data_IF_241211883371
#
_entry.id   IF_241211883371
#
_cell.length_a   1.000
_cell.length_b   1.000
_cell.length_c   1.000
_cell.angle_alpha   90.00
_cell.angle_beta   90.00
_cell.angle_gamma   90.00
#
_symmetry.space_group_name_H-M   'P 1'
#
loop_
_entity.id
_entity.type
_entity.pdbx_description
1 polymer ?
#
# COMPACT_ATOMS: atom_id res chain seq x y z
N UNK A 1 -7.19 33.69 4.27
CA UNK A 1 -7.47 32.31 3.29
C UNK A 1 -6.99 31.50 4.47
N UNK A 2 -8.22 30.86 4.65
CA UNK A 2 -7.94 29.10 5.32
C UNK A 2 -8.10 28.33 4.59
N UNK A 3 -7.08 27.72 4.35
CA UNK A 3 -7.23 26.37 3.88
C UNK A 3 -8.10 25.22 4.97
N UNK A 4 -9.10 24.69 4.33
CA UNK A 4 -9.95 23.68 5.24
C UNK A 4 -9.58 22.46 5.32
N UNK A 5 -8.47 21.85 6.31
CA UNK A 5 -8.42 20.65 6.89
C UNK A 5 -9.45 19.62 6.23
N UNK A 6 -8.95 19.31 5.41
CA UNK A 6 -9.64 17.60 4.45
C UNK A 6 -9.48 16.66 5.59
N UNK A 7 -10.01 16.77 6.54
CA UNK A 7 -10.05 15.60 7.33
C UNK A 7 -10.23 14.16 6.65
N UNK A 8 -9.35 13.73 5.75
CA UNK A 8 -9.43 12.57 5.24
C UNK A 8 -9.51 11.52 6.03
N UNK A 9 -10.89 10.69 5.73
CA UNK A 9 -11.31 9.49 6.84
C UNK A 9 -10.92 8.47 6.49
N UNK A 10 -10.18 8.43 7.93
CA UNK A 10 -9.44 7.31 8.55
C UNK A 10 -10.04 6.31 8.36
N UNK A 11 -9.72 4.96 7.85
CA UNK A 11 -10.54 3.74 7.40
C UNK A 11 -10.54 3.03 8.59
N UNK A 12 -12.31 2.61 9.12
CA UNK A 12 -12.32 1.59 10.40
C UNK A 12 -11.12 1.19 10.32
N UNK A 13 -10.68 0.78 11.73
CA UNK A 13 -9.77 -0.06 12.20
C UNK A 13 -9.93 -1.43 11.94
N UNK A 14 -9.80 -2.20 10.70
CA UNK A 14 -10.00 -3.48 11.07
C UNK A 14 -9.42 -4.69 11.67
N UNK A 15 -9.64 -5.80 11.98
CA UNK A 15 -8.44 -6.41 13.09
C UNK A 15 -7.63 -6.86 11.84
N UNK A 16 -7.93 -7.12 10.34
CA UNK A 16 -6.92 -7.08 9.28
C UNK A 16 -6.80 -6.19 7.63
N UNK A 17 -5.58 -6.21 7.72
CA UNK A 17 -5.89 -5.05 6.68
C UNK A 17 -6.11 -5.72 5.11
N UNK A 18 -7.09 -5.26 4.29
CA UNK A 18 -7.19 -5.40 3.21
C UNK A 18 -5.89 -4.68 2.16
N UNK A 19 -5.47 -5.93 1.47
CA UNK A 19 -3.98 -5.69 0.59
C UNK A 19 -4.90 -5.52 -1.26
N UNK A 20 -4.66 -4.68 -1.53
CA UNK A 20 -4.73 -4.22 -3.04
C UNK A 20 -3.73 -4.67 -3.95
N UNK A 21 -3.61 -5.64 -4.92
CA UNK A 21 -2.81 -6.11 -5.74
C UNK A 21 -2.98 -5.31 -7.04
N UNK A 22 -2.29 -4.46 -7.38
CA UNK A 22 -1.93 -3.69 -8.94
C UNK A 22 -1.59 -4.66 -9.92
N UNK A 23 -1.77 -5.59 -9.95
CA UNK A 23 -1.52 -6.94 -10.79
C UNK A 23 -1.98 -7.06 -12.47
N UNK A 24 -2.08 -6.22 -13.01
CA UNK A 24 -3.23 -5.54 -14.37
C UNK A 24 -1.76 -5.68 -15.42
N UNK A 25 -0.83 -5.26 -15.44
CA UNK A 25 0.59 -5.24 -16.62
C UNK A 25 1.17 -6.54 -15.89
N UNK A 26 1.50 -6.90 -14.87
CA UNK A 26 2.54 -8.78 -14.24
C UNK A 26 2.04 -9.68 -15.42
N UNK A 27 3.64 -9.96 -15.84
CA UNK A 27 3.52 -11.24 -16.21
C UNK A 27 2.41 -12.66 -15.41
N UNK A 28 1.57 -13.14 -16.52
CA UNK A 28 0.84 -14.58 -15.43
C UNK A 28 1.84 -15.26 -14.46
N UNK A 29 3.12 -15.38 -14.51
CA UNK A 29 4.06 -16.28 -14.12
C UNK A 29 4.46 -15.89 -12.73
N UNK A 30 5.06 -14.47 -12.68
CA UNK A 30 5.06 -13.61 -11.43
C UNK A 30 3.83 -13.31 -10.66
N UNK A 31 2.61 -13.01 -11.54
CA UNK A 31 1.10 -13.24 -10.68
C UNK A 31 0.74 -14.17 -10.15
N UNK A 32 1.46 -15.70 -10.37
CA UNK A 32 1.17 -16.71 -9.59
C UNK A 32 1.86 -17.26 -8.78
N UNK A 33 2.88 -16.73 -9.22
CA UNK A 33 3.99 -17.01 -7.75
C UNK A 33 3.80 -16.16 -6.27
N UNK A 34 3.58 -14.92 -6.91
CA UNK A 34 2.99 -14.09 -5.47
C UNK A 34 1.38 -14.69 -4.60
N UNK A 35 1.02 -15.03 -5.61
CA UNK A 35 -0.16 -15.11 -4.90
C UNK A 35 -0.52 -16.47 -4.41
N UNK A 36 0.28 -17.53 -4.88
CA UNK A 36 0.76 -18.57 -4.37
C UNK A 36 1.35 -18.11 -2.84
N UNK A 37 2.44 -17.52 -2.89
CA UNK A 37 2.91 -17.30 -1.83
C UNK A 37 2.55 -16.29 -0.11
N UNK A 38 1.97 -15.65 -0.79
CA UNK A 38 0.51 -14.61 -0.44
C UNK A 38 -0.70 -15.81 0.21
N UNK A 39 -1.40 -16.81 -0.52
CA UNK A 39 -2.14 -17.40 -0.31
C UNK A 39 -1.58 -18.60 1.35
N UNK A 40 -0.25 -19.16 0.93
CA UNK A 40 0.22 -20.31 1.50
C UNK A 40 0.58 -19.16 2.55
N UNK A 41 1.44 -18.31 2.52
CA UNK A 41 2.19 -17.34 4.26
C UNK A 41 1.43 -16.51 4.69
N UNK A 42 -0.16 -16.15 4.23
CA UNK A 42 -0.43 -14.85 4.65
C UNK A 42 -2.07 -15.10 4.83
N UNK A 43 -2.78 -16.16 4.43
CA UNK A 43 -3.89 -17.08 4.45
C UNK A 43 -4.91 -16.34 5.48
N UNK A 44 -4.34 -15.41 6.17
CA UNK A 44 -5.72 -14.43 7.59
C UNK A 44 -5.56 -12.91 6.66
N UNK A 45 -4.98 -12.83 5.55
CA UNK A 45 -5.24 -11.46 4.87
C UNK A 45 -6.22 -11.10 3.75
N UNK A 46 -7.02 -9.69 3.71
CA UNK A 46 -7.90 -9.92 2.42
C UNK A 46 -6.94 -9.40 1.06
N UNK A 47 -6.66 -10.55 0.74
CA UNK A 47 -6.48 -9.65 -0.57
C UNK A 47 -7.46 -9.87 -1.52
N UNK A 48 -6.94 -8.70 -2.36
CA UNK A 48 -7.73 -8.11 -3.97
C UNK A 48 -6.72 -8.12 -4.40
N UNK A 49 -7.56 -8.26 -6.15
CA UNK A 49 -7.25 -7.96 -7.23
C UNK A 49 -6.99 -6.68 -7.74
N UNK A 50 -6.59 -5.70 -8.39
CA UNK A 50 -6.78 -4.40 -8.77
C UNK A 50 -7.36 -4.33 -10.71
N UNK A 51 -8.86 -4.44 -10.89
CA UNK A 51 -8.89 -5.23 -12.07
C UNK A 51 -8.49 -4.04 -13.29
N UNK A 52 -8.79 -2.92 -12.54
CA UNK A 52 -8.88 -1.87 -13.65
C UNK A 52 -8.41 -0.74 -13.13
N UNK A 53 -7.08 0.13 -13.60
CA UNK A 53 -6.71 1.16 -12.75
C UNK A 53 -7.52 2.22 -12.29
N UNK A 54 -8.46 2.57 -12.96
CA UNK A 54 -9.81 3.05 -12.50
C UNK A 54 -10.62 2.52 -11.64
N UNK A 55 -10.51 2.01 -11.10
CA UNK A 55 -11.51 1.08 -10.04
C UNK A 55 -11.25 1.47 -8.67
N UNK A 56 -11.43 3.25 -8.21
CA UNK A 56 -11.76 3.43 -7.24
C UNK A 56 -12.16 2.85 -6.06
N UNK A 57 -13.42 2.52 -6.13
CA UNK A 57 -14.44 1.47 -5.47
C UNK A 57 -13.35 0.30 -4.71
N UNK A 58 -12.11 0.00 -5.18
CA UNK A 58 -11.73 -1.23 -5.05
C UNK A 58 -10.83 -0.54 -3.80
N UNK A 59 -9.98 0.41 -4.39
CA UNK A 59 -9.35 1.70 -3.55
C UNK A 59 -9.77 1.82 -2.40
N UNK A 60 -10.80 2.61 -2.27
CA UNK A 60 -11.45 2.86 -1.37
C UNK A 60 -11.63 1.65 -0.31
N UNK A 61 -11.61 0.97 -0.11
CA UNK A 61 -12.23 -0.35 0.95
C UNK A 61 -10.71 -0.79 0.96
N UNK A 62 -9.66 -0.13 0.63
CA UNK A 62 -8.35 -1.32 0.83
C UNK A 62 -7.24 -0.16 1.82
N UNK A 63 -6.57 -0.77 2.72
CA UNK A 63 -5.78 -0.30 3.56
C UNK A 63 -4.10 0.36 2.90
N UNK A 64 -4.07 -1.40 2.03
CA UNK A 64 -2.44 -1.41 1.09
C UNK A 64 -2.97 -1.59 -0.05
N UNK A 65 -2.00 -0.86 -0.82
CA UNK A 65 -1.91 -1.62 -2.17
C UNK A 65 -0.54 -2.00 -2.59
N UNK A 66 -0.03 -2.89 -3.13
CA UNK A 66 1.14 -3.48 -3.97
C UNK A 66 1.06 -2.76 -5.24
N UNK A 67 1.96 -1.31 -5.58
CA UNK A 67 2.43 -1.22 -6.96
C UNK A 67 3.72 -2.04 -7.82
N UNK A 68 3.36 -2.75 -8.32
CA UNK A 68 4.72 -3.47 -9.24
C UNK A 68 5.35 -2.66 -10.59
N UNK A 69 4.62 -1.61 -11.09
CA UNK A 69 5.35 -0.39 -11.84
C UNK A 69 4.97 0.59 -11.64
N UNK A 70 6.06 1.31 -11.96
CA UNK A 70 6.04 3.16 -12.00
C UNK A 70 4.78 3.34 -12.29
N UNK A 71 3.47 3.45 -11.23
CA UNK A 71 2.55 3.89 -11.80
C UNK A 71 2.19 5.59 -10.97
N UNK A 72 2.85 6.63 -11.52
CA UNK A 72 2.42 7.59 -10.16
C UNK A 72 1.33 8.06 -10.08
N UNK A 73 0.50 7.87 -11.72
CA UNK A 73 -1.07 8.20 -11.53
C UNK A 73 -2.02 7.23 -10.32
N UNK A 74 -1.76 6.04 -10.15
CA UNK A 74 -2.19 5.21 -9.48
C UNK A 74 -1.43 5.55 -8.30
N UNK A 75 -0.18 5.92 -7.77
CA UNK A 75 0.23 6.32 -6.47
C UNK A 75 -0.68 7.52 -5.63
N UNK A 76 -0.70 8.56 -6.71
CA UNK A 76 -0.88 9.48 -5.96
C UNK A 76 -2.96 9.50 -5.51
N UNK A 77 -3.50 8.64 -6.62
CA UNK A 77 -4.88 8.08 -6.21
C UNK A 77 -5.04 7.54 -5.13
N UNK A 78 -4.02 6.12 -4.59
CA UNK A 78 -3.37 5.73 -3.21
C UNK A 78 -3.75 7.12 -2.13
N UNK A 79 -2.13 7.68 -2.68
CA UNK A 79 -2.18 8.45 -1.64
C UNK A 79 -3.33 9.61 -1.14
N UNK A 80 -3.78 10.37 -1.99
CA UNK A 80 -5.51 10.74 -1.50
C UNK A 80 -6.60 9.96 -1.11
N UNK A 81 -6.31 8.61 -0.88
CA UNK A 81 -7.42 7.87 -0.59
C UNK A 81 -7.08 7.26 0.80
N UNK A 82 -5.93 7.88 1.44
CA UNK A 82 -4.97 7.43 2.32
C UNK A 82 -5.04 5.59 2.17
N UNK A 83 -4.95 5.26 1.02
CA UNK A 83 -3.83 3.61 1.10
C UNK A 83 -2.77 3.78 1.14
N UNK A 84 -1.95 2.87 1.68
CA UNK A 84 -0.47 3.23 1.81
C UNK A 84 -0.24 2.10 0.05
N UNK A 85 0.97 2.60 0.01
CA UNK A 85 1.55 2.21 -0.81
C UNK A 85 2.82 1.20 -0.34
N UNK A 86 3.12 -0.05 -0.91
CA UNK A 86 4.29 -1.05 -1.63
C UNK A 86 4.44 -0.78 -2.62
N UNK A 87 5.94 -0.13 -2.67
CA UNK A 87 6.52 0.09 -4.36
C UNK A 87 7.92 -0.03 -4.35
N UNK A 88 8.63 0.09 -5.34
CA UNK A 88 9.65 0.71 -5.43
C UNK A 88 9.98 2.09 -5.41
N UNK A 89 11.05 2.80 -5.04
CA UNK A 89 11.32 4.37 -4.62
C UNK A 89 11.60 4.68 -6.09
N UNK A 90 10.51 4.83 -6.98
CA UNK A 90 11.30 5.54 -8.29
C UNK A 90 11.09 6.72 -8.41
N UNK A 91 10.13 7.94 -7.32
CA UNK A 91 10.19 9.22 -6.92
C UNK A 91 10.61 9.74 -5.90
N UNK A 92 11.30 10.71 -5.32
CA UNK A 92 11.80 11.08 -4.75
C UNK A 92 10.74 11.29 -3.27
N UNK A 93 9.16 11.89 -3.60
CA UNK A 93 8.40 11.83 -2.69
C UNK A 93 7.99 10.32 -2.43
N UNK A 94 8.29 9.37 -2.38
CA UNK A 94 8.27 8.24 -2.25
C UNK A 94 9.20 7.42 -1.21
N UNK A 95 8.91 7.52 0.38
CA UNK A 95 9.90 7.45 1.21
C UNK A 95 9.37 6.08 2.24
N UNK A 96 10.49 5.54 2.17
CA UNK A 96 10.51 4.51 3.08
C UNK A 96 9.69 4.68 4.86
N UNK A 97 9.23 4.02 5.04
CA UNK A 97 8.53 3.78 6.25
C UNK A 97 10.12 3.46 7.14
N UNK A 98 10.47 4.12 8.21
CA UNK A 98 11.27 3.96 9.00
C UNK A 98 10.69 4.42 10.70
N UNK A 99 10.01 2.94 11.11
CA UNK A 99 9.30 2.32 12.46
C UNK A 99 10.54 3.59 13.67
N UNK A 100 11.95 3.55 13.63
CA UNK A 100 12.55 4.46 14.57
C UNK A 100 12.58 6.06 14.77
N UNK A 101 11.78 6.16 13.58
CA UNK A 101 11.35 8.00 12.89
C UNK A 101 10.30 8.17 13.08
N UNK A 102 9.55 6.69 13.32
CA UNK A 102 7.85 7.19 13.27
C UNK A 102 7.62 7.76 11.62
N UNK A 103 8.42 7.75 10.59
CA UNK A 103 8.23 8.86 9.35
C UNK A 103 8.15 8.02 8.17
N UNK A 104 7.82 8.13 7.24
CA UNK A 104 7.50 7.67 5.34
C UNK A 104 6.02 7.69 5.37
N UNK A 105 6.34 7.30 3.95
CA UNK A 105 4.58 7.23 3.88
C UNK A 105 4.35 5.96 2.53
N UNK A 106 5.36 5.26 2.50
CA UNK A 106 5.50 4.20 1.82
C UNK A 106 6.00 2.71 2.41
N UNK A 107 5.53 1.46 1.96
CA UNK A 107 6.68 0.64 2.39
C UNK A 107 7.59 0.13 1.01
N UNK A 108 8.76 -0.10 0.88
CA UNK A 108 9.41 -0.09 -0.36
C UNK A 108 10.47 -1.33 -0.83
N UNK A 109 10.64 -1.88 -1.34
CA UNK A 109 11.06 -2.98 -2.06
C UNK A 109 12.50 -2.33 -3.11
N UNK A 110 13.53 -3.13 -3.16
CA UNK A 110 14.51 -2.41 -4.19
C UNK A 110 14.39 -3.43 -5.28
N UNK A 111 14.12 -4.55 -5.49
CA UNK A 111 13.85 -5.28 -6.32
C UNK A 111 11.73 -5.72 -6.76
N UNK A 112 11.85 -6.14 -8.42
CA UNK A 112 10.86 -6.86 -8.06
C UNK A 112 10.61 -8.27 -8.13
N UNK A 113 11.67 -8.68 -7.16
CA UNK A 113 11.51 -9.91 -6.93
C UNK A 113 10.36 -10.59 -5.34
N UNK A 114 9.88 -12.15 -6.26
CA UNK A 114 8.79 -11.89 -5.42
C UNK A 114 9.08 -11.57 -3.54
N UNK A 115 10.27 -12.00 -3.12
CA UNK A 115 10.85 -12.13 -1.48
C UNK A 115 10.83 -11.01 -1.06
N UNK A 116 11.37 -9.81 -1.97
CA UNK A 116 11.24 -8.49 -1.50
C UNK A 116 10.03 -8.14 -1.27
N UNK A 117 9.04 -7.85 -2.40
CA UNK A 117 7.84 -7.53 -2.32
C UNK A 117 6.95 -8.49 -1.01
N UNK A 118 7.32 -9.81 -1.05
CA UNK A 118 6.45 -10.58 -0.14
C UNK A 118 6.97 -9.81 1.68
N UNK A 119 8.18 -9.39 1.76
CA UNK A 119 8.75 -9.07 3.11
C UNK A 119 8.19 -7.47 3.37
N UNK A 120 7.90 -6.53 2.12
CA UNK A 120 7.05 -5.61 2.38
C UNK A 120 6.05 -5.35 2.53
N UNK A 121 5.33 -6.18 2.23
CA UNK A 121 3.96 -6.94 2.62
C UNK A 121 4.09 -7.56 4.16
N UNK A 122 4.77 -8.17 4.63
CA UNK A 122 4.81 -8.76 5.61
C UNK A 122 4.88 -7.10 6.79
N UNK A 123 6.05 -6.38 6.68
CA UNK A 123 6.82 -5.39 6.71
C UNK A 123 5.28 -3.92 7.20
N UNK A 124 4.11 -3.97 5.90
CA UNK A 124 3.25 -3.38 6.29
C UNK A 124 2.11 -3.87 7.16
N UNK A 125 1.78 -4.87 6.70
CA UNK A 125 0.80 -5.49 7.59
C UNK A 125 0.63 -5.65 9.33
N UNK A 126 2.48 -6.00 9.74
CA UNK A 126 2.51 -6.15 11.29
C UNK A 126 2.72 -4.37 11.69
N UNK A 127 3.29 -3.68 10.88
CA UNK A 127 2.77 -2.07 11.33
C UNK A 127 1.22 -2.22 11.17
N UNK A 128 0.42 -2.27 10.33
CA UNK A 128 -0.98 -2.13 10.60
C UNK A 128 -1.64 -2.47 12.07
N UNK A 129 -1.18 -3.80 12.66
CA UNK A 129 -1.50 -3.84 13.71
C UNK A 129 -1.64 -3.02 14.82
N UNK A 130 -0.54 -1.64 14.67
CA UNK A 130 -0.33 -0.08 15.60
C UNK A 130 -0.94 0.77 15.27
N UNK A 131 -2.20 0.94 15.70
CA UNK A 131 -2.96 2.23 15.09
C UNK A 131 -2.35 3.45 15.04
N UNK A 132 -1.90 3.87 15.89
CA UNK A 132 -0.63 5.00 15.71
C UNK A 132 0.14 5.52 15.56
N UNK A 133 1.24 4.52 14.83
CA UNK A 133 1.93 4.66 13.74
C UNK A 133 1.46 4.33 12.51
N UNK A 134 -0.10 3.18 12.39
CA UNK A 134 -0.69 3.55 11.23
C UNK A 134 -1.50 5.10 10.82
N UNK A 135 -1.92 5.11 11.22
CA UNK A 135 -2.23 6.65 11.16
C UNK A 135 -1.25 7.93 10.91
N UNK A 136 0.15 7.69 11.27
CA UNK A 136 0.77 8.41 11.08
C UNK A 136 1.56 8.51 9.49
N UNK A 137 1.38 7.23 9.25
CA UNK A 137 1.63 6.95 7.77
C UNK A 137 0.44 7.15 6.92
N UNK A 138 -0.86 6.76 6.96
CA UNK A 138 -1.98 7.64 6.16
C UNK A 138 -1.95 8.90 6.22
N UNK A 139 -1.42 10.09 7.39
CA UNK A 139 -1.49 11.10 7.06
C UNK A 139 -0.24 12.02 6.50
N UNK A 140 0.96 11.08 6.19
CA UNK A 140 2.23 11.24 5.60
C UNK A 140 1.53 10.73 4.32
N UNK A 141 0.88 10.03 3.53
CA UNK A 141 0.56 9.80 2.32
C UNK A 141 -0.30 10.77 1.62
N UNK A 142 -1.01 11.28 2.24
CA UNK A 142 -2.54 12.44 2.24
C UNK A 142 -1.35 13.88 2.05
N UNK A 143 -0.41 13.97 2.87
CA UNK A 143 0.08 15.38 2.31
C UNK A 143 1.27 15.17 0.87
N UNK A 144 1.97 14.05 0.69
CA UNK A 144 2.33 13.57 -0.42
C UNK A 144 1.57 13.78 -1.57
N UNK A 145 0.30 13.71 -1.57
CA UNK A 145 -0.73 13.55 -2.61
C UNK A 145 -1.25 14.91 -3.89
#
# INVERSE_FOLDING_TARGET
MQQADQQVAIKKNTKVPTVLLAAANISENIKSEILDTLEEGLSHLHIKLLKNENDFSSLEKSHIIVLFENDMDLLKKAWSQGVVPITQAFDSSIIDYNPNTESGNSFVYDSKNYWEIFAAIVRACETYKFPYDWKFIVRSCTKSS
#
